data_IF_078644165210
#
_entry.id   IF_078644165210
#
_cell.length_a   1.000
_cell.length_b   1.000
_cell.length_c   1.000
_cell.angle_alpha   90.00
_cell.angle_beta   90.00
_cell.angle_gamma   90.00
#
_symmetry.space_group_name_H-M   'P 1'
#
loop_
_entity.id
_entity.type
_entity.pdbx_description
1 polymer ?
#
# COMPACT_ATOMS: atom_id res chain seq x y z
N UNK A 1 5.81 -14.11 -3.52
CA UNK A 1 5.24 -13.28 -1.94
C UNK A 1 6.37 -13.29 -1.14
N UNK A 2 6.98 -12.68 0.16
CA UNK A 2 7.41 -13.10 0.97
C UNK A 2 6.78 -12.44 2.30
N UNK A 3 6.37 -13.46 3.09
CA UNK A 3 5.75 -13.35 4.70
C UNK A 3 6.75 -13.26 6.11
N UNK A 4 6.60 -12.30 6.76
CA UNK A 4 7.67 -11.86 7.51
C UNK A 4 6.60 -12.14 9.22
N UNK A 5 7.32 -12.76 10.10
CA UNK A 5 6.66 -12.15 11.38
C UNK A 5 7.62 -11.21 11.95
N UNK A 6 7.16 -10.28 12.61
CA UNK A 6 7.74 -9.52 13.30
C UNK A 6 6.82 -8.64 14.50
N UNK A 7 7.55 -8.07 15.04
CA UNK A 7 6.85 -7.07 15.95
C UNK A 7 7.07 -5.50 15.56
N UNK A 8 6.06 -4.95 15.18
CA UNK A 8 5.49 -4.12 14.64
C UNK A 8 5.22 -2.79 15.01
N UNK A 9 6.04 -3.18 16.59
CA UNK A 9 5.56 -1.70 17.83
C UNK A 9 6.22 -0.68 17.61
N UNK A 10 7.24 -0.75 16.40
CA UNK A 10 8.09 0.60 16.08
C UNK A 10 8.01 0.71 14.70
N UNK A 11 7.13 0.11 14.01
CA UNK A 11 6.88 0.79 12.23
C UNK A 11 4.98 1.19 12.16
N UNK A 12 4.76 0.34 13.12
CA UNK A 12 3.23 0.84 13.40
C UNK A 12 2.52 0.03 14.45
N UNK A 13 2.32 0.86 15.65
CA UNK A 13 1.91 0.31 16.83
C UNK A 13 0.52 -0.77 17.04
N UNK A 14 -0.35 -0.04 16.16
CA UNK A 14 -1.53 -0.40 16.09
C UNK A 14 -2.08 -1.79 14.86
N UNK A 15 -0.92 -1.89 14.50
CA UNK A 15 -0.99 -2.65 13.03
C UNK A 15 -1.24 -4.00 13.07
N UNK A 16 -2.07 -4.82 12.43
CA UNK A 16 -2.15 -6.27 12.65
C UNK A 16 -1.22 -6.81 11.47
N UNK A 17 -0.53 -5.71 10.70
CA UNK A 17 0.00 -6.12 9.72
C UNK A 17 0.17 -5.04 8.63
N UNK A 18 1.33 -5.46 7.38
CA UNK A 18 1.34 -4.56 6.62
C UNK A 18 2.22 -5.21 5.80
N UNK A 19 1.84 -4.48 4.35
CA UNK A 19 2.34 -4.84 2.72
C UNK A 19 3.65 -3.66 2.81
N UNK A 20 4.79 -4.30 2.79
CA UNK A 20 5.56 -3.35 2.16
C UNK A 20 5.48 -3.21 0.95
N UNK A 21 5.56 -1.73 0.22
CA UNK A 21 5.67 -1.06 -1.02
C UNK A 21 6.56 -2.62 -2.08
N UNK A 22 5.22 -2.96 -3.46
CA UNK A 22 5.89 -3.81 -3.87
C UNK A 22 7.10 -3.74 -4.94
N UNK A 23 7.73 -5.01 -5.37
CA UNK A 23 8.82 -4.84 -6.24
C UNK A 23 7.35 -4.11 -8.08
N UNK A 24 8.15 -2.95 -8.21
CA UNK A 24 7.56 -1.89 -9.08
C UNK A 24 8.36 -2.71 -10.59
N UNK A 25 7.10 -2.71 -11.37
CA UNK A 25 8.13 -2.31 -13.48
C UNK A 25 6.94 -0.98 -13.33
N UNK A 26 7.92 -0.11 -14.39
CA UNK A 26 7.62 1.01 -14.82
C UNK A 26 7.18 0.93 -16.61
N UNK A 27 6.01 1.15 -16.52
CA UNK A 27 5.45 1.15 -18.01
C UNK A 27 4.74 2.07 -18.20
N UNK A 28 4.77 2.68 -19.84
CA UNK A 28 3.84 3.77 -20.30
C UNK A 28 2.80 2.49 -21.46
N UNK A 29 1.25 3.27 -21.38
CA UNK A 29 0.97 3.18 -22.70
C UNK A 29 1.30 3.19 -23.75
N UNK A 30 0.71 3.02 -25.01
CA UNK A 30 1.22 2.69 -26.47
C UNK A 30 1.23 4.51 -26.94
N UNK A 31 1.77 5.41 -27.15
CA UNK A 31 1.49 6.32 -27.68
C UNK A 31 0.60 8.00 -26.54
N UNK A 32 1.57 7.08 -25.02
CA UNK A 32 1.50 8.00 -24.39
C UNK A 32 2.96 8.52 -23.82
N UNK A 33 3.39 9.32 -23.32
CA UNK A 33 4.54 9.71 -22.74
C UNK A 33 4.39 9.15 -21.19
N UNK A 34 2.87 9.09 -20.53
CA UNK A 34 3.31 9.12 -19.06
C UNK A 34 3.63 7.62 -18.76
N UNK A 35 4.31 7.67 -17.44
CA UNK A 35 4.58 6.44 -16.84
C UNK A 35 4.22 6.20 -15.70
N UNK A 36 3.67 5.17 -15.15
CA UNK A 36 3.18 4.82 -13.79
C UNK A 36 3.76 3.28 -13.02
N UNK A 37 3.96 3.54 -11.85
CA UNK A 37 4.35 2.18 -11.49
C UNK A 37 3.18 1.11 -11.28
N UNK A 38 3.35 -0.23 -11.72
CA UNK A 38 3.03 -1.19 -11.78
C UNK A 38 3.50 -2.37 -10.41
N UNK A 39 2.82 -2.49 -9.91
CA UNK A 39 3.12 -3.85 -8.89
C UNK A 39 3.75 -5.11 -9.70
N UNK A 40 4.64 -5.63 -9.50
CA UNK A 40 5.21 -6.86 -10.33
C UNK A 40 4.23 -7.32 -10.83
N UNK A 41 3.70 -8.09 -9.60
CA UNK A 41 2.94 -9.43 -9.56
C UNK A 41 1.90 -9.04 -10.71
N UNK A 42 1.12 -7.65 -11.07
CA UNK A 42 0.50 -7.18 -12.23
C UNK A 42 0.91 -7.15 -13.87
N UNK A 43 2.40 -6.39 -13.51
CA UNK A 43 3.30 -6.81 -14.58
C UNK A 43 3.52 -7.93 -15.65
N UNK A 44 3.86 -8.87 -14.51
CA UNK A 44 3.97 -10.53 -14.67
C UNK A 44 2.87 -10.74 -16.12
N UNK A 45 1.74 -10.42 -15.77
CA UNK A 45 0.50 -10.60 -16.47
C UNK A 45 0.08 -9.94 -17.84
N UNK A 46 0.76 -8.54 -17.71
CA UNK A 46 -0.16 -7.94 -18.59
C UNK A 46 1.29 -8.07 -20.12
N UNK A 47 0.66 -7.68 -21.36
CA UNK A 47 1.75 -7.90 -22.70
C UNK A 47 1.77 -6.01 -22.95
N UNK A 48 3.68 -6.52 -22.69
CA UNK A 48 4.43 -4.93 -23.02
C UNK A 48 5.29 -5.38 -24.05
N UNK A 49 6.49 -4.41 -24.66
CA UNK A 49 7.26 -4.20 -25.55
C UNK A 49 8.00 -4.16 -24.36
N UNK A 50 9.29 -5.02 -24.70
CA UNK A 50 11.07 -4.93 -23.44
C UNK A 50 10.62 -5.93 -22.22
N UNK A 51 9.48 -6.50 -21.98
CA UNK A 51 9.15 -7.46 -21.52
C UNK A 51 10.51 -8.51 -20.90
N UNK A 52 10.79 -9.06 -22.53
CA UNK A 52 12.17 -10.12 -22.61
C UNK A 52 13.59 -10.12 -22.27
N UNK A 53 13.83 -8.31 -21.54
CA UNK A 53 14.71 -7.53 -21.60
C UNK A 53 14.67 -7.82 -20.31
N UNK A 54 13.56 -7.56 -19.27
CA UNK A 54 13.38 -7.36 -17.98
C UNK A 54 13.85 -8.85 -17.19
N UNK A 55 14.48 -8.24 -16.23
CA UNK A 55 14.27 -9.43 -14.90
C UNK A 55 13.20 -9.18 -13.88
N UNK A 56 12.95 -9.70 -13.50
CA UNK A 56 11.80 -9.79 -12.41
C UNK A 56 12.14 -10.07 -11.09
N UNK A 57 12.24 -9.04 -10.15
CA UNK A 57 12.62 -9.38 -9.09
C UNK A 57 12.38 -10.62 -8.33
N UNK A 58 12.79 -11.87 -7.37
CA UNK A 58 12.60 -12.62 -6.78
C UNK A 58 11.18 -12.88 -5.98
N UNK A 59 10.63 -12.19 -5.07
CA UNK A 59 9.44 -11.48 -4.65
C UNK A 59 8.92 -10.62 -5.06
N UNK A 60 7.25 -11.00 -5.68
CA UNK A 60 6.19 -9.66 -6.22
C UNK A 60 5.90 -8.55 -4.92
N UNK A 61 5.78 -9.11 -3.88
CA UNK A 61 5.45 -8.20 -2.58
C UNK A 61 6.31 -8.71 -1.04
N UNK A 62 6.58 -7.99 -0.25
CA UNK A 62 6.15 -8.68 1.41
C UNK A 62 5.46 -8.45 1.89
N UNK A 63 4.88 -9.21 2.87
CA UNK A 63 4.31 -8.53 3.86
C UNK A 63 5.09 -9.30 5.13
N UNK A 64 4.50 -8.51 6.48
CA UNK A 64 4.50 -8.38 7.78
C UNK A 64 3.29 -8.46 8.66
N UNK A 65 3.29 -9.90 9.42
CA UNK A 65 2.21 -10.16 10.59
C UNK A 65 2.86 -9.65 11.69
N UNK A 66 2.31 -8.96 12.47
CA UNK A 66 2.66 -8.21 14.04
C UNK A 66 2.53 -9.49 14.48
N UNK A 67 3.55 -10.28 15.55
CA UNK A 67 3.96 -11.37 16.42
C UNK A 67 3.25 -10.65 17.54
N UNK A 68 3.16 -9.56 18.10
CA UNK A 68 2.72 -9.12 19.50
C UNK A 68 1.33 -9.16 19.20
N UNK A 69 0.84 -10.21 18.90
CA UNK A 69 -1.23 -10.81 18.63
C UNK A 69 -1.28 -12.03 19.70
N UNK A 70 -2.41 -11.68 20.16
CA UNK A 70 -2.54 -13.06 20.97
C UNK A 70 -3.15 -14.03 20.43
N UNK A 71 -3.62 -15.45 20.59
CA UNK A 71 -3.62 -16.53 19.88
C UNK A 71 -5.05 -16.17 19.60
N UNK A 72 -6.29 -15.75 20.06
CA UNK A 72 -7.71 -15.46 20.05
C UNK A 72 -7.38 -14.07 18.77
N UNK A 73 -6.60 -13.37 18.69
CA UNK A 73 -6.05 -12.17 17.45
C UNK A 73 -6.06 -12.95 16.07
N UNK A 74 -5.07 -13.69 15.68
CA UNK A 74 -4.57 -14.48 15.24
C UNK A 74 -6.11 -15.35 14.69
N UNK A 75 -6.66 -16.19 15.59
CA UNK A 75 -7.74 -16.63 15.02
C UNK A 75 -8.64 -16.37 14.55
N UNK A 76 -8.80 -14.95 15.10
CA UNK A 76 -10.52 -14.65 14.67
C UNK A 76 -9.93 -13.67 13.74
N UNK A 77 -9.00 -13.17 13.25
CA UNK A 77 -8.46 -11.45 12.06
C UNK A 77 -7.51 -12.28 11.52
N UNK A 78 -6.90 -13.19 11.85
CA UNK A 78 -5.68 -13.52 10.69
C UNK A 78 -5.56 -13.95 9.13
N UNK A 79 -7.02 -14.53 9.06
CA UNK A 79 -7.73 -14.80 7.08
C UNK A 79 -7.74 -13.08 7.07
N UNK A 80 -8.40 -12.39 7.88
CA UNK A 80 -8.88 -11.24 7.39
C UNK A 80 -7.36 -10.25 6.80
N UNK A 81 -6.49 -10.15 8.07
CA UNK A 81 -5.73 -9.18 8.09
C UNK A 81 -4.86 -9.68 6.63
N UNK A 82 -4.10 -11.21 6.32
CA UNK A 82 -3.67 -11.43 5.15
C UNK A 82 -4.35 -11.35 3.99
N UNK A 83 -5.79 -11.42 3.68
CA UNK A 83 -6.45 -10.96 2.27
C UNK A 83 -6.42 -9.73 2.28
N UNK A 84 -6.95 -8.83 3.31
CA UNK A 84 -6.78 -6.98 3.07
C UNK A 84 -5.08 -6.91 2.44
N UNK A 85 -4.51 -7.24 3.09
CA UNK A 85 -2.35 -7.18 2.95
C UNK A 85 -2.21 -7.56 1.37
N UNK A 86 -2.80 -8.69 0.83
CA UNK A 86 -2.43 -9.00 0.04
C UNK A 86 -3.35 -8.17 -0.88
N UNK A 87 -4.17 -7.59 -0.78
CA UNK A 87 -5.13 -6.53 -2.18
C UNK A 87 -4.36 -5.15 -2.39
N UNK A 88 -3.61 -4.94 -0.77
CA UNK A 88 -2.63 -3.80 -1.07
C UNK A 88 -1.37 -4.52 -2.02
N UNK A 89 -0.38 -5.49 -2.02
CA UNK A 89 0.46 -5.91 -2.44
C UNK A 89 0.23 -5.88 -4.41
N UNK A 90 -0.87 -6.73 -4.15
CA UNK A 90 -1.48 -6.74 -5.63
C UNK A 90 -1.78 -5.31 -6.37
N UNK A 91 -1.94 -4.06 -5.42
CA UNK A 91 -1.74 -3.10 -6.71
C UNK A 91 -2.87 -2.26 -5.83
N UNK A 92 -3.64 -2.59 -5.28
CA UNK A 92 -4.77 -1.24 -4.53
C UNK A 92 -3.40 -0.66 -3.22
N UNK A 93 -2.78 0.60 -4.00
CA UNK A 93 -1.92 0.91 -2.86
C UNK A 93 -1.71 2.42 -3.87
N UNK A 94 -1.50 3.28 -3.12
CA UNK A 94 -0.93 4.58 -3.20
C UNK A 94 0.52 4.40 -3.29
N UNK A 95 1.48 5.20 -4.26
CA UNK A 95 2.39 5.37 -4.00
C UNK A 95 2.94 6.74 -3.38
N UNK A 96 2.33 7.39 -2.60
CA UNK A 96 2.74 8.50 -2.08
C UNK A 96 1.83 9.02 -0.75
N UNK A 97 2.05 10.31 0.01
CA UNK A 97 1.54 10.33 1.02
C UNK A 97 1.58 11.63 0.98
N UNK A 98 0.86 12.68 2.28
CA UNK A 98 0.92 13.89 2.62
C UNK A 98 1.23 14.36 3.53
N UNK A 99 2.78 15.12 3.37
CA UNK A 99 3.71 15.68 4.24
C UNK A 99 3.81 16.13 5.29
N UNK A 100 2.22 17.03 5.78
CA UNK A 100 2.56 17.47 6.92
C UNK A 100 1.64 16.52 7.77
N UNK A 101 0.71 15.87 7.20
CA UNK A 101 -0.18 15.18 7.60
C UNK A 101 0.40 13.76 8.36
N UNK A 102 1.65 13.30 7.72
CA UNK A 102 2.65 12.22 8.58
C UNK A 102 3.22 12.16 10.04
N UNK A 103 2.46 13.31 10.32
CA UNK A 103 3.43 13.86 11.68
C UNK A 103 4.47 15.10 12.01
N UNK A 104 4.59 15.53 11.24
CA UNK A 104 5.32 16.97 10.90
C UNK A 104 5.16 17.74 10.12
N UNK A 105 4.25 18.80 11.17
CA UNK A 105 3.93 20.13 10.52
C UNK A 105 4.80 21.49 10.30
N UNK A 106 5.49 20.55 9.09
CA UNK A 106 6.51 21.78 9.03
C UNK A 106 6.55 22.57 7.77
N UNK A 107 5.71 22.50 7.40
CA UNK A 107 4.83 23.91 6.16
C UNK A 107 3.48 24.68 6.66
N UNK A 108 3.28 25.65 6.10
CA UNK A 108 2.09 26.18 6.53
C UNK A 108 0.86 25.21 5.82
N UNK A 109 0.95 24.79 5.02
CA UNK A 109 -0.12 23.93 4.02
C UNK A 109 0.75 22.98 3.97
N UNK A 110 -0.66 21.84 3.88
CA UNK A 110 -0.13 20.32 3.18
C UNK A 110 -0.38 19.89 1.93
N UNK A 111 0.19 19.01 1.32
CA UNK A 111 0.80 18.78 0.12
C UNK A 111 0.85 17.05 -0.04
N UNK A 112 0.65 16.48 -0.97
CA UNK A 112 0.48 15.11 -1.63
C UNK A 112 2.13 15.43 -1.91
N UNK A 113 3.19 14.21 -1.89
CA UNK A 113 4.21 13.83 -2.31
C UNK A 113 4.48 12.47 -2.22
N UNK A 114 4.93 12.31 -3.45
CA UNK A 114 5.42 10.46 -4.09
C UNK A 114 6.50 10.34 -3.23
N UNK A 115 6.25 8.60 -2.90
CA UNK A 115 7.21 8.13 -2.30
C UNK A 115 8.48 8.23 -2.92
N UNK A 116 9.28 8.47 -2.12
CA UNK A 116 10.91 8.26 -2.55
C UNK A 116 11.74 6.74 -2.08
N UNK A 117 12.44 7.12 -3.44
CA UNK A 117 13.50 5.95 -3.59
C UNK A 117 14.80 6.02 -2.96
N UNK A 118 14.75 5.62 -1.91
CA UNK A 118 16.33 5.86 -1.26
C UNK A 118 17.61 4.33 -2.16
N UNK A 119 18.47 5.03 -1.78
CA UNK A 119 19.22 4.08 -2.73
C UNK A 119 20.04 3.85 -0.80
N UNK A 120 19.60 2.39 -0.43
CA UNK A 120 20.46 1.90 0.93
C UNK A 120 21.82 1.32 0.44
N UNK A 121 22.73 1.57 1.28
CA UNK A 121 24.27 0.74 1.42
C UNK A 121 24.30 0.39 2.61
N UNK A 122 24.47 -0.43 2.99
CA UNK A 122 25.06 -1.22 4.35
C UNK A 122 26.59 -1.20 4.18
N UNK A 123 27.33 -0.28 4.86
CA UNK A 123 28.79 -0.49 5.41
C UNK A 123 29.05 -2.21 5.89
N UNK A 124 30.07 -2.96 5.40
CA UNK A 124 30.33 -4.08 5.97
C UNK A 124 31.08 -3.88 6.87
N UNK A 125 31.90 -3.02 6.94
CA UNK A 125 33.21 -2.77 8.09
C UNK A 125 32.97 -1.62 8.97
N UNK A 126 31.32 -1.34 9.50
CA UNK A 126 31.07 -1.33 10.61
C UNK A 126 29.22 -0.90 10.59
N UNK A 127 28.41 -1.59 11.70
CA UNK A 127 27.80 -2.09 11.99
C UNK A 127 26.53 -1.22 12.31
N UNK A 128 27.09 0.35 12.49
CA UNK A 128 26.43 1.50 12.72
C UNK A 128 26.26 2.45 11.43
N UNK A 129 26.35 2.16 10.18
CA UNK A 129 26.46 3.02 9.16
C UNK A 129 25.50 2.28 8.03
N UNK A 130 24.33 3.00 7.92
CA UNK A 130 23.46 2.95 6.88
C UNK A 130 23.59 4.13 6.14
N UNK A 131 24.03 4.08 4.97
CA UNK A 131 24.17 5.17 3.90
C UNK A 131 22.84 4.94 3.16
N UNK A 132 21.87 6.17 3.35
CA UNK A 132 21.08 6.30 2.75
C UNK A 132 21.06 7.43 1.71
N UNK A 133 20.47 7.48 0.42
CA UNK A 133 20.65 8.33 -0.77
C UNK A 133 19.31 9.00 -1.38
N UNK A 134 18.59 9.95 -1.65
CA UNK A 134 18.01 10.12 -2.34
C UNK A 134 18.01 10.63 -3.33
N UNK A 135 16.89 10.94 -4.24
CA UNK A 135 17.63 10.88 -5.83
C UNK A 135 16.24 11.36 -6.39
N UNK A 136 14.74 10.78 -6.74
CA UNK A 136 13.98 10.58 -7.52
C UNK A 136 12.94 10.01 -6.39
N UNK A 137 11.78 10.41 -6.74
CA UNK A 137 10.47 10.13 -6.61
C UNK A 137 10.11 8.98 -7.88
N UNK A 138 9.31 7.85 -6.74
CA UNK A 138 8.31 6.80 -7.61
C UNK A 138 7.76 7.67 -8.54
N UNK A 139 7.63 7.09 -9.88
CA UNK A 139 6.50 7.32 -10.94
C UNK A 139 5.20 6.97 -9.55
N UNK A 140 3.49 7.73 -10.10
CA UNK A 140 2.73 7.29 -9.48
C UNK A 140 2.44 6.14 -9.68
N UNK A 141 1.46 5.50 -8.96
CA UNK A 141 1.05 3.87 -9.05
C UNK A 141 0.07 3.90 -10.03
N UNK A 142 -0.16 2.42 -10.78
CA UNK A 142 -1.48 2.46 -11.88
C UNK A 142 -2.78 2.61 -11.40
N UNK A 143 -2.88 2.48 -9.54
CA UNK A 143 -3.72 2.66 -8.61
C UNK A 143 -4.58 4.30 -8.87
N UNK A 144 -3.40 4.98 -8.68
CA UNK A 144 -3.50 6.39 -8.64
C UNK A 144 -4.01 7.11 -9.74
N UNK A 145 -3.99 6.42 -11.15
CA UNK A 145 -4.49 6.92 -12.39
C UNK A 145 -5.69 6.88 -12.06
N UNK A 146 -6.19 6.17 -11.42
CA UNK A 146 -7.93 6.12 -11.71
C UNK A 146 -8.33 6.65 -10.81
N UNK A 147 -7.61 7.14 -9.73
CA UNK A 147 -8.62 8.20 -8.91
C UNK A 147 -8.80 9.39 -9.03
N UNK A 148 -10.21 9.84 -9.17
CA UNK A 148 -11.12 11.10 -9.60
C UNK A 148 -11.54 11.89 -8.23
N UNK A 149 -12.09 12.80 -8.94
CA UNK A 149 -13.37 13.40 -7.77
C UNK A 149 -14.66 12.99 -7.74
N UNK A 150 -15.18 12.75 -6.68
CA UNK A 150 -16.54 12.28 -6.89
C UNK A 150 -17.53 13.53 -7.68
N UNK A 151 -17.73 14.29 -7.19
CA UNK A 151 -18.23 15.56 -7.86
C UNK A 151 -18.19 15.65 -9.57
N UNK A 152 -16.99 15.15 -10.23
CA UNK A 152 -16.96 15.46 -11.09
C UNK A 152 -15.76 14.00 -11.66
N UNK A 153 -16.19 12.82 -11.86
CA UNK A 153 -15.66 11.67 -11.99
C UNK A 153 -15.08 11.90 -13.31
N UNK A 154 -14.93 12.90 -14.51
CA UNK A 154 -14.27 12.91 -15.52
C UNK A 154 -12.73 13.45 -15.29
N UNK A 155 -12.53 14.19 -13.99
CA UNK A 155 -11.26 14.78 -13.41
C UNK A 155 -10.40 13.97 -12.52
N UNK A 156 -9.59 13.21 -13.12
CA UNK A 156 -8.39 12.51 -12.59
C UNK A 156 -7.47 13.43 -12.17
N UNK A 157 -7.52 13.24 -10.66
CA UNK A 157 -6.87 14.24 -9.88
C UNK A 157 -5.11 14.18 -9.54
N UNK A 158 -4.34 13.12 -10.32
CA UNK A 158 -3.13 12.45 -10.32
C UNK A 158 -2.49 13.06 -11.69
N UNK A 159 -3.87 13.54 -12.54
CA UNK A 159 -3.22 13.54 -14.03
C UNK A 159 -2.04 14.85 -14.59
N UNK A 160 -2.05 15.87 -13.38
CA UNK A 160 -1.03 16.73 -13.08
C UNK A 160 0.19 16.48 -12.57
N UNK A 161 0.41 15.56 -11.78
CA UNK A 161 1.46 14.78 -10.88
C UNK A 161 2.08 13.76 -11.41
N UNK A 162 1.87 12.99 -13.04
CA UNK A 162 2.57 12.20 -13.39
C UNK A 162 4.12 12.36 -13.52
N UNK A 163 4.53 13.40 -14.11
CA UNK A 163 6.09 13.85 -14.12
C UNK A 163 6.68 14.33 -13.06
N UNK A 164 6.16 14.02 -11.54
CA UNK A 164 6.88 14.48 -10.57
C UNK A 164 7.87 13.93 -10.02
N UNK A 165 7.98 12.47 -11.12
CA UNK A 165 9.28 11.43 -10.96
C UNK A 165 10.91 12.34 -11.35
N UNK A 166 10.25 12.77 -12.24
CA UNK A 166 11.38 13.70 -13.00
C UNK A 166 12.18 15.01 -11.97
N UNK A 167 11.28 15.20 -10.78
CA UNK A 167 11.87 15.67 -10.29
C UNK A 167 13.09 15.32 -9.42
N UNK A 168 13.93 16.18 -9.49
CA UNK A 168 15.95 15.58 -8.98
C UNK A 168 15.86 16.52 -7.46
N UNK A 169 15.72 15.75 -6.52
CA UNK A 169 16.38 16.10 -4.60
C UNK A 169 17.84 16.58 -4.76
N UNK A 170 18.02 17.79 -4.34
CA UNK A 170 19.77 17.83 -3.67
C UNK A 170 20.34 16.19 -3.33
N UNK A 171 21.42 16.22 -3.62
CA UNK A 171 22.53 14.89 -3.02
C UNK A 171 22.39 15.13 -1.68
N UNK A 172 21.51 14.14 -1.09
CA UNK A 172 21.95 14.18 0.30
C UNK A 172 22.39 13.43 0.63
N UNK A 173 23.33 12.89 1.23
CA UNK A 173 24.58 11.67 2.33
C UNK A 173 24.18 11.78 3.53
N UNK A 174 23.29 10.47 4.26
CA UNK A 174 22.98 10.56 5.44
C UNK A 174 24.01 9.27 5.91
N UNK A 175 24.65 9.64 7.13
CA UNK A 175 25.22 8.19 8.03
C UNK A 175 24.71 8.64 9.63
N UNK A 176 23.90 7.19 9.89
CA UNK A 176 23.90 6.66 10.81
C UNK A 176 22.57 6.02 10.70
N UNK A 177 22.83 4.77 11.82
CA UNK A 177 21.70 4.23 12.11
C UNK A 177 21.57 4.75 14.16
N UNK A 178 20.19 4.97 13.85
CA UNK A 178 19.48 5.54 15.32
C UNK A 178 20.08 6.52 16.72
N UNK A 179 20.64 7.18 16.33
CA UNK A 179 21.13 8.09 17.50
C UNK A 179 21.02 9.82 17.26
N UNK A 180 20.07 9.95 16.23
CA UNK A 180 19.65 11.36 16.16
C UNK A 180 18.38 11.83 15.75
N UNK A 181 18.13 12.98 16.19
CA UNK A 181 16.78 13.80 16.93
C UNK A 181 15.76 14.22 15.76
N UNK A 182 14.74 13.96 16.10
CA UNK A 182 13.04 14.26 15.13
C UNK A 182 13.77 15.65 14.32
N UNK A 183 14.41 16.91 15.04
CA UNK A 183 14.85 18.17 14.43
C UNK A 183 15.61 17.71 13.19
N UNK A 184 16.40 16.74 12.59
CA UNK A 184 17.27 16.55 11.73
C UNK A 184 16.01 15.69 10.67
N UNK A 185 15.42 15.08 10.84
CA UNK A 185 14.25 14.73 10.13
C UNK A 185 13.75 15.86 9.70
N UNK A 186 13.26 16.86 10.65
CA UNK A 186 12.98 18.06 10.58
C UNK A 186 13.46 18.74 9.56
N UNK A 187 14.99 18.92 9.14
CA UNK A 187 15.93 19.92 8.66
C UNK A 187 16.13 18.57 7.33
N UNK A 188 15.44 17.90 7.28
CA UNK A 188 15.87 17.10 6.04
C UNK A 188 14.53 16.99 5.58
N UNK A 189 13.70 17.02 5.57
CA UNK A 189 11.93 16.64 4.96
C UNK A 189 12.18 18.24 4.42
N UNK A 190 12.66 19.20 5.39
CA UNK A 190 12.03 20.85 4.38
C UNK A 190 13.41 21.32 3.34
N UNK A 191 14.46 20.72 3.76
CA UNK A 191 15.69 20.92 2.61
C UNK A 191 15.54 19.84 1.52
N UNK A 192 14.82 18.52 1.43
CA UNK A 192 14.45 17.82 0.53
C UNK A 192 13.02 18.78 -0.76
N UNK A 193 11.88 19.11 0.59
CA UNK A 193 10.75 19.45 -0.23
C UNK A 193 11.20 20.88 -0.37
N UNK A 194 12.04 22.07 -0.27
CA UNK A 194 12.33 22.88 -0.98
C UNK A 194 12.25 23.35 -2.69
N UNK A 195 12.69 22.16 -3.33
CA UNK A 195 12.77 22.10 -4.74
C UNK A 195 11.28 22.19 -5.09
N UNK A 196 10.65 20.73 -4.33
CA UNK A 196 9.55 20.60 -4.47
C UNK A 196 8.18 22.08 -4.42
N UNK A 197 8.37 22.64 -3.61
CA UNK A 197 7.42 23.71 -3.56
C UNK A 197 7.93 24.76 -4.27
N UNK A 198 9.05 24.63 -4.65
CA UNK A 198 9.12 26.18 -5.89
C UNK A 198 8.85 25.41 -7.34
N UNK A 199 8.25 24.11 -7.45
CA UNK A 199 7.86 23.63 -8.78
C UNK A 199 6.28 23.83 -9.20
N UNK A 200 6.21 23.35 -10.29
CA UNK A 200 4.98 23.75 -10.95
C UNK A 200 3.77 22.81 -10.64
N UNK A 201 4.29 21.26 -9.48
CA UNK A 201 3.42 20.48 -9.13
C UNK A 201 2.82 20.68 -7.83
N UNK A 202 3.69 21.61 -6.98
CA UNK A 202 2.96 22.18 -5.51
C UNK A 202 1.50 22.62 -5.37
N UNK A 203 1.29 23.47 -6.32
CA UNK A 203 -0.59 23.55 -6.37
C UNK A 203 -1.36 22.65 -6.65
N UNK A 204 -1.14 21.45 -7.53
CA UNK A 204 -1.97 20.42 -7.84
C UNK A 204 -1.56 19.41 -6.53
N UNK A 205 -0.69 19.44 -5.67
CA UNK A 205 -0.51 18.27 -4.65
C UNK A 205 -1.07 19.24 -3.47
N UNK A 206 -0.90 20.42 -3.06
CA UNK A 206 -1.89 20.83 -1.85
C UNK A 206 -3.21 20.25 -2.50
N UNK A 207 -4.01 20.39 -3.67
CA UNK A 207 -5.42 20.52 -4.36
C UNK A 207 -5.48 19.08 -4.05
N UNK A 208 -4.49 18.02 -4.30
CA UNK A 208 -4.84 16.69 -3.90
C UNK A 208 -5.03 16.48 -2.22
N UNK A 209 -3.80 16.90 -1.26
CA UNK A 209 -3.75 17.11 -0.03
C UNK A 209 -5.36 17.65 0.62
N UNK A 210 -6.16 18.53 -0.28
CA UNK A 210 -7.30 19.55 0.33
C UNK A 210 -8.37 18.23 -0.06
N UNK A 211 -8.48 17.67 -1.00
CA UNK A 211 -9.24 16.69 -1.40
C UNK A 211 -9.39 15.34 -0.74
N UNK A 212 -8.25 15.04 -0.12
CA UNK A 212 -7.59 14.04 0.75
C UNK A 212 -7.83 14.38 2.14
N UNK A 213 -8.27 15.04 2.93
CA UNK A 213 -8.99 15.86 4.09
C UNK A 213 -10.15 16.59 3.35
N UNK A 214 -10.83 15.99 2.99
CA UNK A 214 -12.67 16.04 2.44
C UNK A 214 -13.17 15.06 2.41
N UNK A 215 -14.54 14.49 3.45
CA UNK A 215 -15.39 13.45 3.36
C UNK A 215 -16.25 13.39 2.01
N UNK A 216 -15.93 11.83 1.48
CA UNK A 216 -16.66 11.60 -0.08
C UNK A 216 -16.08 13.11 -1.28
N UNK A 217 -15.05 13.11 -0.96
CA UNK A 217 -14.48 13.89 -2.12
C UNK A 217 -13.44 13.22 -3.41
N UNK A 218 -12.76 11.92 -3.21
CA UNK A 218 -12.69 11.00 -4.21
C UNK A 218 -13.17 9.50 -4.39
N UNK A 219 -12.75 9.30 -5.26
CA UNK A 219 -13.33 7.74 -5.79
C UNK A 219 -12.32 7.26 -7.10
N UNK A 220 -12.34 5.80 -7.04
CA UNK A 220 -11.48 5.22 -8.04
C UNK A 220 -12.71 4.70 -8.84
N UNK A 221 -11.93 5.10 -10.79
CA UNK A 221 -13.04 5.21 -11.14
C UNK A 221 -12.93 3.75 -12.10
N UNK A 222 -13.39 2.45 -12.23
CA UNK A 222 -13.61 1.31 -12.63
C UNK A 222 -13.59 1.82 -13.99
N UNK A 223 -13.53 0.99 -15.25
CA UNK A 223 -13.03 0.85 -16.27
C UNK A 223 -14.94 0.52 -16.56
N UNK A 224 -15.72 0.06 -16.15
CA UNK A 224 -17.21 0.45 -16.22
C UNK A 224 -17.79 1.54 -16.09
N UNK A 225 -17.04 2.88 -15.90
CA UNK A 225 -17.44 4.03 -15.63
C UNK A 225 -17.89 4.54 -14.48
N UNK A 226 -18.24 3.29 -13.51
CA UNK A 226 -18.51 3.23 -12.11
C UNK A 226 -17.58 3.78 -11.27
N UNK A 227 -17.84 4.42 -10.19
CA UNK A 227 -17.03 5.25 -9.06
C UNK A 227 -17.55 4.53 -7.86
N UNK A 228 -15.92 3.58 -7.21
CA UNK A 228 -16.10 3.50 -6.02
C UNK A 228 -15.33 3.91 -5.15
N UNK A 229 -16.13 4.86 -4.13
CA UNK A 229 -15.85 5.66 -3.09
C UNK A 229 -14.37 5.62 -2.13
N UNK A 230 -13.74 6.16 -2.54
CA UNK A 230 -11.98 5.87 -1.66
C UNK A 230 -12.18 6.74 0.13
N UNK A 231 -12.01 6.35 1.05
CA UNK A 231 -12.30 6.69 2.14
C UNK A 231 -11.55 7.97 2.43
N UNK A 232 -11.87 9.12 2.69
CA UNK A 232 -11.52 10.43 3.23
C UNK A 232 -12.16 10.99 4.67
N UNK A 233 -11.86 11.79 5.09
CA UNK A 233 -12.62 12.15 6.29
C UNK A 233 -12.73 13.84 6.16
N UNK A 234 -13.31 13.95 7.22
CA UNK A 234 -13.83 16.10 7.26
C UNK A 234 -12.21 16.69 8.32
N UNK A 235 -11.52 17.26 7.67
CA UNK A 235 -10.14 17.70 7.89
C UNK A 235 -9.29 17.16 8.05
N UNK A 236 -9.20 15.81 8.28
CA UNK A 236 -8.26 15.12 8.79
C UNK A 236 -7.95 13.78 7.83
N UNK A 237 -6.27 13.52 7.35
CA UNK A 237 -6.04 12.66 6.98
C UNK A 237 -4.81 11.38 7.62
N UNK A 238 -5.67 10.06 7.46
CA UNK A 238 -4.89 9.21 7.86
C UNK A 238 -4.40 8.20 7.53
N UNK A 239 -3.23 8.21 7.33
CA UNK A 239 -1.96 7.15 6.44
C UNK A 239 -2.06 6.17 6.25
N UNK A 240 -2.41 5.00 7.44
CA UNK A 240 -2.90 3.93 7.51
C UNK A 240 -4.72 3.58 6.71
N UNK A 241 -4.74 4.68 6.36
CA UNK A 241 -6.75 4.46 5.91
C UNK A 241 -6.77 5.36 4.69
N UNK A 242 -6.48 6.52 4.70
CA UNK A 242 -7.03 7.28 3.76
C UNK A 242 -6.80 6.86 2.18
N UNK A 243 -7.71 6.58 0.99
CA UNK A 243 -7.14 6.26 -0.47
C UNK A 243 -7.36 4.92 -0.58
N UNK A 244 -6.25 4.50 0.22
CA UNK A 244 -6.37 2.66 0.08
C UNK A 244 -7.40 2.10 0.61
N UNK A 245 -8.41 2.73 0.97
CA UNK A 245 -9.37 1.53 1.34
C UNK A 245 -10.72 2.47 0.97
N UNK A 246 -11.97 1.20 0.92
CA UNK A 246 -13.25 1.90 0.36
C UNK A 246 -14.03 2.30 1.41
N UNK A 247 -14.55 3.28 1.09
CA UNK A 247 -15.36 4.53 1.85
C UNK A 247 -16.47 3.66 2.66
N UNK A 248 -16.81 4.04 3.95
CA UNK A 248 -18.40 3.68 4.55
C UNK A 248 -19.02 4.49 4.57
N UNK A 249 -20.24 4.86 3.54
CA UNK A 249 -20.85 5.80 3.64
C UNK A 249 -21.90 6.39 4.48
N UNK A 250 -22.12 5.41 5.56
CA UNK A 250 -22.95 5.09 7.21
C UNK A 250 -22.43 5.56 8.15
N UNK A 251 -21.06 5.54 7.94
CA UNK A 251 -20.01 6.37 9.20
C UNK A 251 -19.29 7.61 8.83
N UNK A 252 -19.67 8.45 9.93
CA UNK A 252 -19.50 9.75 9.13
C UNK A 252 -18.58 10.41 10.67
N UNK A 253 -17.97 10.23 11.05
CA UNK A 253 -16.73 10.62 12.21
C UNK A 253 -15.86 9.54 13.02
N UNK A 254 -15.19 9.82 13.01
CA UNK A 254 -13.78 9.18 13.77
C UNK A 254 -14.18 8.73 15.47
N UNK A 255 -15.28 8.79 15.73
CA UNK A 255 -15.23 8.67 17.13
C UNK A 255 -16.24 7.08 17.25
N UNK A 256 -16.50 6.28 16.06
CA UNK A 256 -16.78 5.19 15.67
C UNK A 256 -15.96 3.96 15.56
N UNK A 257 -14.42 4.58 15.47
CA UNK A 257 -13.37 3.73 15.12
C UNK A 257 -12.49 3.60 16.77
N UNK A 258 -12.40 4.64 17.64
CA UNK A 258 -12.84 4.20 18.94
C UNK A 258 -13.79 3.54 19.88
N UNK A 259 -14.82 2.94 19.42
CA UNK A 259 -15.77 2.60 20.28
C UNK A 259 -16.28 0.64 19.61
N UNK A 260 -16.88 0.55 21.26
CA UNK A 260 -17.77 -1.09 21.20
C UNK A 260 -17.61 -1.77 20.25
N UNK A 261 -17.68 -3.10 20.06
CA UNK A 261 -18.06 -4.05 19.21
C UNK A 261 -19.16 -3.41 18.75
N UNK A 262 -19.34 -3.73 17.27
CA UNK A 262 -20.58 -3.96 16.61
C UNK A 262 -21.62 -5.41 16.99
N UNK A 263 -22.68 -4.65 17.56
CA UNK A 263 -23.57 -6.12 17.89
C UNK A 263 -23.79 -7.01 16.10
N UNK A 264 -23.46 -8.10 16.48
CA UNK A 264 -24.00 -9.38 15.63
C UNK A 264 -25.57 -8.42 14.58
N UNK A 265 -26.22 -8.35 15.30
CA UNK A 265 -27.90 -8.07 14.00
C UNK A 265 -27.46 -6.78 13.73
N UNK A 266 -26.71 -5.89 14.07
CA UNK A 266 -26.13 -4.31 13.35
C UNK A 266 -25.49 -4.48 12.46
N UNK A 267 -24.23 -5.48 12.23
CA UNK A 267 -23.22 -5.24 11.59
C UNK A 267 -23.75 -5.11 9.92
N UNK A 268 -24.61 -5.48 9.39
CA UNK A 268 -25.27 -4.87 8.07
C UNK A 268 -25.63 -3.12 7.81
N UNK A 269 -25.77 -2.83 9.22
CA UNK A 269 -26.13 -1.46 9.12
C UNK A 269 -24.73 -0.59 8.68
N UNK A 270 -23.87 -1.36 8.75
CA UNK A 270 -22.43 -0.44 8.88
C UNK A 270 -21.67 -0.75 7.70
N UNK A 271 -21.08 -2.28 7.27
CA UNK A 271 -20.68 -2.48 6.45
C UNK A 271 -21.66 -3.28 5.34
N UNK A 272 -20.64 -3.00 4.42
CA UNK A 272 -20.81 -3.59 3.07
C UNK A 272 -20.37 -4.46 2.37
N UNK A 273 -20.90 -4.83 0.89
CA UNK A 273 -20.13 -6.06 0.44
C UNK A 273 -18.38 -5.97 0.14
N UNK A 274 -18.09 -4.50 0.56
CA UNK A 274 -16.77 -4.43 -0.01
C UNK A 274 -16.15 -3.90 1.67
N UNK A 275 -16.31 -5.14 2.50
CA UNK A 275 -16.21 -5.15 4.09
C UNK A 275 -14.60 -5.24 4.27
N UNK A 276 -13.90 -6.04 2.84
CA UNK A 276 -12.48 -6.51 3.24
C UNK A 276 -11.49 -5.04 3.03
N UNK A 277 -11.91 -4.11 2.24
CA UNK A 277 -11.28 -2.84 2.08
C UNK A 277 -11.42 -2.26 2.77
N UNK A 278 -12.62 -1.63 3.50
CA UNK A 278 -13.45 -1.13 4.82
C UNK A 278 -12.32 -1.19 6.27
N UNK A 279 -12.07 0.42 6.44
CA UNK A 279 -10.80 0.80 7.38
C UNK A 279 -11.94 0.50 8.81
N UNK A 280 -12.75 -0.18 9.34
CA UNK A 280 -13.43 -0.14 10.59
C UNK A 280 -13.00 -1.73 11.14
N UNK A 281 -12.79 -1.23 12.47
CA UNK A 281 -12.66 -2.06 13.42
C UNK A 281 -13.84 -3.42 13.05
N UNK A 282 -12.98 -4.63 12.66
CA UNK A 282 -13.88 -6.61 12.86
C UNK A 282 -13.69 -6.78 13.95
N UNK A 283 -12.86 -6.22 15.18
CA UNK A 283 -12.09 -6.69 16.24
C UNK A 283 -13.39 -7.97 16.66
N UNK A 284 -14.15 -8.11 17.13
CA UNK A 284 -14.48 -9.28 18.01
C UNK A 284 -15.89 -10.78 16.63
N UNK A 285 -15.77 -9.94 15.72
CA UNK A 285 -16.61 -11.51 15.56
C UNK A 285 -15.51 -12.39 13.92
N UNK A 286 -15.75 -13.85 13.93
CA UNK A 286 -15.31 -14.87 12.76
C UNK A 286 -15.09 -14.17 11.46
N UNK A 287 -14.46 -13.72 10.42
CA UNK A 287 -14.85 -13.75 8.67
C UNK A 287 -16.20 -14.58 8.06
N UNK A 288 -15.70 -15.64 8.85
CA UNK A 288 -17.31 -16.45 8.23
C UNK A 288 -18.76 -16.15 8.08
N UNK A 289 -18.69 -15.41 9.92
CA UNK A 289 -19.72 -14.26 10.58
C UNK A 289 -20.42 -13.49 9.68
N UNK A 290 -19.14 -12.66 9.38
CA UNK A 290 -19.61 -11.37 8.90
C UNK A 290 -19.91 -11.81 7.28
N UNK A 291 -18.94 -12.43 6.53
CA UNK A 291 -19.64 -12.83 5.30
C UNK A 291 -20.74 -13.09 5.31
N UNK A 292 -21.38 -14.14 5.90
CA UNK A 292 -22.88 -14.64 6.50
C UNK A 292 -23.98 -13.75 6.33
N UNK A 293 -23.65 -12.36 6.97
CA UNK A 293 -24.32 -11.46 7.31
C UNK A 293 -24.26 -10.68 6.09
N UNK A 294 -23.49 -9.86 5.82
CA UNK A 294 -22.69 -8.71 4.34
C UNK A 294 -22.61 -9.19 2.99
N UNK A 295 -21.36 -10.80 3.54
CA UNK A 295 -21.40 -11.09 1.52
C UNK A 295 -22.39 -12.37 1.79
N UNK A 296 -23.40 -12.42 2.01
CA UNK A 296 -24.30 -13.86 1.88
C UNK A 296 -24.80 -13.89 -0.26
N UNK A 297 -24.79 -12.82 -0.63
CA UNK A 297 -25.22 -12.64 -1.95
C UNK A 297 -23.91 -12.19 -3.03
N UNK A 298 -22.76 -11.83 -2.21
CA UNK A 298 -21.46 -12.14 -2.76
C UNK A 298 -20.53 -13.10 -3.55
N UNK A 299 -20.66 -13.04 -4.84
CA UNK A 299 -20.30 -14.66 -5.45
C UNK A 299 -18.91 -14.43 -5.45
N UNK A 300 -18.53 -13.52 -5.11
CA UNK A 300 -16.85 -13.13 -4.74
C UNK A 300 -16.35 -13.47 -3.39
N UNK A 301 -17.22 -14.35 -2.51
CA UNK A 301 -17.28 -14.65 -1.26
C UNK A 301 -16.82 -13.15 -0.55
N UNK A 302 -15.22 -13.13 0.47
CA UNK A 302 -15.14 -12.12 1.14
C UNK A 302 -14.38 -10.41 0.22
N UNK A 303 -14.41 -11.08 -0.81
CA UNK A 303 -13.80 -10.12 -2.03
C UNK A 303 -15.29 -8.99 -2.79
N UNK A 304 -15.24 -7.80 -2.26
CA UNK A 304 -16.75 -7.58 -2.67
C UNK A 304 -16.81 -6.64 -4.20
N UNK A 305 -17.55 -6.85 -4.75
CA UNK A 305 -17.84 -6.37 -6.20
C UNK A 305 -16.88 -4.63 -6.39
N UNK A 306 -16.88 -4.14 -5.75
CA UNK A 306 -15.95 -2.95 -5.88
C UNK A 306 -14.48 -3.13 -5.96
N UNK A 307 -13.87 -3.95 -4.59
CA UNK A 307 -12.74 -4.43 -5.52
C UNK A 307 -12.62 -5.18 -6.08
N UNK A 308 -13.01 -6.06 -6.77
CA UNK A 308 -12.73 -6.41 -7.85
C UNK A 308 -12.98 -5.81 -9.02
N UNK A 309 -14.02 -5.12 -9.51
CA UNK A 309 -13.93 -3.78 -10.07
C UNK A 309 -12.45 -2.87 -10.55
N UNK A 310 -12.21 -2.64 -9.33
CA UNK A 310 -10.58 -2.18 -8.91
C UNK A 310 -9.73 -2.94 -9.47
N UNK A 311 -9.55 -4.15 -9.45
CA UNK A 311 -8.08 -5.25 -9.90
C UNK A 311 -8.48 -5.03 -11.38
N UNK A 312 -9.59 -5.35 -11.70
CA UNK A 312 -9.63 -5.84 -13.19
C UNK A 312 -9.49 -3.99 -13.85
N UNK A 313 -9.88 -3.47 -13.32
CA UNK A 313 -9.44 -1.85 -13.84
C UNK A 313 -8.40 -1.74 -14.28
N UNK A 314 -7.22 -2.23 -13.04
CA UNK A 314 -5.45 -2.36 -13.44
C UNK A 314 -5.40 -3.10 -14.09
N UNK A 315 -5.59 -4.06 -14.70
CA UNK A 315 -5.41 -5.47 -15.53
C UNK A 315 -5.61 -6.89 -14.87
N UNK A 316 -5.89 -7.05 -14.04
CA UNK A 316 -6.17 -7.76 -13.11
C UNK A 316 -7.29 -9.42 -13.61
N UNK A 317 -7.27 -10.28 -14.19
CA UNK A 317 -7.89 -10.89 -15.17
C UNK A 317 -8.19 -12.25 -13.93
N UNK A 318 -10.04 -12.40 -13.96
CA UNK A 318 -10.75 -13.39 -13.34
C UNK A 318 -10.54 -14.82 -13.95
N UNK A 319 -9.97 -15.66 -12.92
CA UNK A 319 -9.54 -16.91 -13.27
C UNK A 319 -10.57 -18.09 -13.94
N UNK A 320 -11.79 -18.14 -13.84
CA UNK A 320 -12.80 -18.78 -14.27
C UNK A 320 -13.90 -18.10 -14.87
N UNK A 321 -13.43 -17.16 -15.27
CA UNK A 321 -14.97 -16.28 -16.24
C UNK A 321 -14.99 -16.75 -17.91
N UNK A 322 -15.47 -18.13 -17.94
CA UNK A 322 -15.93 -18.64 -19.33
C UNK A 322 -16.79 -18.05 -20.40
N UNK A 323 -17.25 -16.94 -19.60
CA UNK A 323 -18.04 -15.78 -20.32
C UNK A 323 -17.90 -14.79 -20.00
N UNK A 324 -16.64 -14.44 -20.18
CA UNK A 324 -16.15 -12.89 -20.15
C UNK A 324 -15.28 -13.04 -21.47
N UNK A 325 -16.34 -12.83 -22.71
CA UNK A 325 -16.43 -12.38 -23.58
C UNK A 325 -16.68 -10.58 -23.46
N UNK A 326 -16.46 -10.06 -22.46
CA UNK A 326 -16.54 -8.43 -21.59
C UNK A 326 -14.92 -8.38 -22.19
N UNK A 327 -15.03 -7.56 -23.42
CA UNK A 327 -14.05 -7.53 -24.43
C UNK A 327 -13.44 -5.74 -23.99
N UNK A 328 -14.34 -5.46 -22.76
CA UNK A 328 -14.35 -4.12 -22.49
C UNK A 328 -13.08 -3.93 -21.00
N UNK A 329 -12.66 -5.14 -20.35
CA UNK A 329 -11.96 -5.13 -18.92
C UNK A 329 -10.03 -5.76 -19.42
N UNK A 330 -10.21 -6.16 -20.57
CA UNK A 330 -8.90 -5.53 -21.40
C UNK A 330 -8.88 -5.35 -22.74
N UNK A 331 -9.14 -4.26 -22.72
CA UNK A 331 -9.10 -3.14 -24.23
C UNK A 331 -7.85 -3.78 -24.31
N UNK A 332 -7.28 -3.26 -25.43
CA UNK A 332 -6.05 -3.97 -26.19
C UNK A 332 -4.98 -2.75 -25.75
N UNK A 333 -4.82 -2.73 -24.71
CA UNK A 333 -3.75 -1.34 -24.20
C UNK A 333 -2.22 -2.04 -24.70
N UNK A 334 -1.48 -1.52 -25.90
CA UNK A 334 0.00 -2.59 -25.70
C UNK A 334 0.33 -0.94 -24.59
N UNK A 335 1.73 -2.09 -24.24
CA UNK A 335 2.36 -1.12 -23.23
C UNK A 335 3.60 -1.42 -23.47
N UNK A 336 4.43 -0.68 -23.41
CA UNK A 336 6.29 -0.04 -23.34
C UNK A 336 6.73 -0.08 -21.89
N UNK A 337 8.30 -0.75 -22.16
CA UNK A 337 8.79 -0.82 -20.92
C UNK A 337 9.34 0.60 -20.49
N UNK A 338 9.57 1.66 -19.38
CA UNK A 338 9.94 2.44 -19.13
C UNK A 338 11.16 2.98 -19.16
N UNK A 339 12.23 2.77 -20.17
CA UNK A 339 13.43 2.23 -19.88
C UNK A 339 14.55 4.11 -19.30
N UNK A 340 13.45 4.62 -19.58
CA UNK A 340 14.25 5.98 -18.70
C UNK A 340 14.21 6.11 -17.26
N UNK A 341 13.37 5.33 -16.74
CA UNK A 341 13.12 5.45 -15.10
C UNK A 341 14.43 4.75 -14.91
N UNK A 342 15.84 5.60 -14.28
CA UNK A 342 16.83 4.92 -13.67
C UNK A 342 16.30 4.88 -12.24
N UNK A 343 15.30 4.23 -12.04
CA UNK A 343 14.95 3.89 -10.52
C UNK A 343 14.91 2.13 -10.70
N UNK A 344 15.68 1.21 -9.68
CA UNK A 344 15.30 -0.36 -9.82
C UNK A 344 13.83 -0.77 -9.63
N UNK A 345 14.12 -1.86 -9.73
CA UNK A 345 12.45 -2.37 -9.84
C UNK A 345 12.08 -3.07 -8.66
N UNK A 346 13.33 -3.50 -7.67
CA UNK A 346 12.78 -4.22 -6.63
C UNK A 346 12.51 -2.57 -5.17
N UNK A 347 11.99 -3.47 -4.91
CA UNK A 347 11.50 -2.17 -3.16
C UNK A 347 12.71 -2.63 -2.95
N UNK A 348 12.99 -1.22 -1.99
CA UNK A 348 14.28 -0.98 -1.31
C UNK A 348 13.89 -1.48 0.55
N UNK A 349 12.48 -1.53 0.67
CA UNK A 349 12.44 -2.54 2.24
C UNK A 349 12.91 -4.01 1.94
N UNK A 350 12.66 -4.39 1.18
CA UNK A 350 13.03 -5.83 0.49
C UNK A 350 14.44 -5.95 0.55
N UNK A 351 15.03 -5.12 -0.26
CA UNK A 351 16.59 -5.20 0.07
C UNK A 351 16.57 -4.85 1.49
N UNK A 352 16.54 -3.79 2.09
CA UNK A 352 17.10 -3.69 3.34
C UNK A 352 16.46 -5.08 4.45
N UNK A 353 15.80 -5.49 4.25
CA UNK A 353 15.40 -6.52 5.18
C UNK A 353 15.80 -8.26 5.16
N UNK A 354 16.21 -8.16 3.91
CA UNK A 354 17.17 -9.33 3.14
C UNK A 354 18.99 -8.81 3.76
N UNK A 355 19.39 -7.71 3.60
CA UNK A 355 20.96 -7.32 3.76
C UNK A 355 20.87 -7.41 5.63
N UNK A 356 19.41 -6.82 6.38
CA UNK A 356 19.31 -7.06 7.77
C UNK A 356 18.98 -8.91 7.92
N UNK A 357 18.56 -9.53 7.21
CA UNK A 357 19.43 -11.24 7.19
C UNK A 357 20.62 -11.46 7.65
N UNK A 358 21.03 -10.51 6.68
CA UNK A 358 23.04 -11.04 7.34
C UNK A 358 23.20 -10.76 8.26
N UNK A 359 22.82 -9.35 8.92
CA UNK A 359 22.91 -8.36 10.01
C UNK A 359 22.09 -8.35 11.18
N UNK A 360 21.99 -9.34 12.04
CA UNK A 360 21.16 -8.73 13.22
C UNK A 360 20.45 -7.47 13.61
N UNK A 361 19.77 -7.50 13.61
CA UNK A 361 18.64 -6.04 13.73
C UNK A 361 17.80 -6.17 15.02
N UNK A 362 19.36 -6.40 16.07
CA UNK A 362 19.28 -6.50 17.74
C UNK A 362 19.93 -5.60 18.37
N UNK A 363 19.77 -4.08 17.70
CA UNK A 363 19.88 -3.46 18.61
C UNK A 363 18.28 -2.59 18.43
N UNK A 364 17.46 -2.56 19.43
CA UNK A 364 17.84 -2.34 21.22
C UNK A 364 17.29 -3.50 22.47
N UNK A 365 16.56 -4.58 21.14
CA UNK A 365 16.04 -5.90 21.51
C UNK A 365 16.53 -7.14 22.57
N UNK A 366 18.08 -7.24 22.38
CA UNK A 366 18.38 -8.11 22.82
C UNK A 366 18.88 -8.38 24.54
N UNK A 367 17.36 -7.82 24.99
CA UNK A 367 17.06 -7.99 26.51
C UNK A 367 15.77 -8.17 26.89
N UNK A 368 14.59 -8.35 25.95
CA UNK A 368 13.86 -9.03 25.41
C UNK A 368 13.28 -9.80 24.89
N UNK A 369 13.87 -10.62 24.27
CA UNK A 369 13.09 -12.16 24.01
C UNK A 369 14.40 -13.19 23.57
N UNK A 370 14.66 -14.01 24.42
CA UNK A 370 15.55 -15.07 24.04
C UNK A 370 14.77 -16.53 23.31
N UNK A 371 13.59 -15.82 22.81
CA UNK A 371 12.74 -17.52 22.55
C UNK A 371 11.94 -16.71 20.81
N UNK A 372 12.64 -15.85 20.33
CA UNK A 372 11.96 -16.31 18.66
C UNK A 372 12.69 -17.42 18.08
N UNK A 373 12.03 -18.41 17.39
CA UNK A 373 12.70 -19.42 16.80
C UNK A 373 12.55 -18.81 15.33
N UNK A 374 13.59 -18.40 14.74
CA UNK A 374 14.46 -17.99 13.77
C UNK A 374 13.95 -19.60 12.73
N UNK A 375 13.26 -20.10 12.72
CA UNK A 375 13.48 -21.39 11.79
C UNK A 375 11.59 -21.03 10.87
N UNK A 376 11.19 -19.65 9.88
CA UNK A 376 10.12 -19.90 9.06
C UNK A 376 9.79 -20.87 8.61
N UNK A 377 10.79 -21.70 7.86
CA UNK A 377 10.13 -23.45 7.81
C UNK A 377 9.72 -24.11 8.79
N UNK A 378 10.28 -24.17 10.27
CA UNK A 378 9.63 -24.62 11.27
C UNK A 378 8.67 -24.27 11.19
N UNK A 379 7.91 -23.05 11.35
CA UNK A 379 6.39 -22.64 11.81
C UNK A 379 6.01 -22.69 10.22
N UNK A 380 6.09 -22.56 9.32
CA UNK A 380 5.56 -22.83 7.39
C UNK A 380 4.93 -24.33 8.00
N UNK A 381 5.93 -25.52 8.15
CA UNK A 381 5.66 -26.87 8.60
C UNK A 381 5.04 -27.03 9.42
N UNK A 382 4.82 -26.11 10.93
CA UNK A 382 3.98 -26.29 11.60
C UNK A 382 2.52 -25.97 11.44
N UNK A 383 2.25 -24.67 10.80
CA UNK A 383 1.06 -24.00 10.67
C UNK A 383 0.52 -25.36 9.35
N UNK A 384 1.14 -25.79 8.33
CA UNK A 384 1.14 -26.78 7.35
C UNK A 384 0.60 -28.51 8.06
N UNK A 385 1.30 -28.32 9.16
CA UNK A 385 0.89 -29.88 9.73
C UNK A 385 -0.03 -29.48 10.86
N UNK A 386 -0.22 -28.47 11.30
CA UNK A 386 -1.75 -28.40 12.19
C UNK A 386 -3.04 -28.10 10.85
N UNK A 387 -2.72 -27.61 9.93
CA UNK A 387 -3.63 -27.05 8.74
C UNK A 387 -4.23 -29.06 8.39
N UNK A 388 -2.91 -29.90 8.02
CA UNK A 388 -3.40 -31.20 7.41
C UNK A 388 -3.54 -31.87 8.93
N UNK A 389 -3.39 -31.94 10.23
CA UNK A 389 -4.04 -32.41 11.47
C UNK A 389 -5.44 -32.08 11.47
N UNK A 390 -5.94 -31.51 11.87
CA UNK A 390 -7.54 -30.73 11.86
C UNK A 390 -8.26 -30.81 10.60
N UNK A 391 -7.90 -31.64 9.61
CA UNK A 391 -8.83 -32.52 8.62
C UNK A 391 -9.27 -31.99 7.46
N UNK A 392 -8.38 -30.89 6.60
CA UNK A 392 -8.92 -30.63 5.23
C UNK A 392 -8.41 -31.96 4.68
#
# INVERSE_FOLDING_TARGET
>A
MSLFLMDLTYMCKDCLGIVLPPSFVYLKEEGSDKVYSYPQALAKQLKFDGKDNLEFAEMDFTMIINVDQTNEDIKIFGEFALAREILHGIGITTSGDLVNSSGYKLFSEDFYAPQRHPIIKVDNDSVDGVYVKFKKFYPISVFEKYIVTQSNPNEYIFENLTDMHKVQFPHQEYYKFMNDTKKMDETYFKESYEIFISSSFYEPAKRIAQLYKQKNSVGFKAADGSVIPLQSFDGEYYKSVSINHIDIPKISTYSYYDYDPFNKNEIKNYLNEDFILNYTYMFMHKLDTIKSIVGKDNKYGIFGPGVIKMLTTLGWKLKDNKDSNDSKISANINYKLATEIDIPFINYYDELMRVSDQHDYYGYGSLANYNMVCDVKAYVFTLLAIGLAIGL
#
